data_IF_338967627155
#
_entry.id   IF_338967627155
#
_cell.length_a   1.000
_cell.length_b   1.000
_cell.length_c   1.000
_cell.angle_alpha   90.00
_cell.angle_beta   90.00
_cell.angle_gamma   90.00
#
_symmetry.space_group_name_H-M   'P 1'
#
loop_
_entity.id
_entity.type
_entity.pdbx_description
1 polymer ?
#
# COMPACT_ATOMS: atom_id res chain seq x y z
N UNK A 1 -63.73 -39.79 13.16
CA UNK A 1 -63.51 -39.70 14.22
C UNK A 1 -62.28 -38.32 13.85
N UNK A 2 -62.87 -36.99 14.38
CA UNK A 2 -62.23 -35.48 13.15
C UNK A 2 -62.11 -34.31 13.78
N UNK A 3 -61.71 -33.40 13.20
CA UNK A 3 -61.28 -32.38 13.30
C UNK A 3 -60.84 -31.40 12.72
N UNK A 4 -62.30 -30.66 11.94
CA UNK A 4 -62.84 -29.41 12.16
C UNK A 4 -62.11 -28.00 11.84
N UNK A 5 -62.43 -27.29 11.34
CA UNK A 5 -62.07 -25.59 11.09
C UNK A 5 -61.25 -25.32 10.05
N UNK A 6 -61.42 -24.82 8.94
CA UNK A 6 -62.72 -23.52 8.55
C UNK A 6 -62.45 -22.27 9.07
N UNK A 7 -61.76 -21.47 7.80
CA UNK A 7 -62.02 -20.01 7.66
C UNK A 7 -60.91 -19.21 8.38
N UNK A 8 -60.19 -18.53 6.98
CA UNK A 8 -59.66 -17.69 7.04
C UNK A 8 -59.06 -16.90 5.89
N UNK A 9 -60.11 -17.38 4.76
CA UNK A 9 -59.92 -15.70 3.46
C UNK A 9 -60.09 -14.59 3.64
N UNK A 10 -59.95 -13.57 2.83
CA UNK A 10 -59.83 -12.52 2.32
C UNK A 10 -59.51 -11.31 3.43
N UNK A 11 -58.35 -11.18 3.26
CA UNK A 11 -57.79 -9.84 2.60
C UNK A 11 -56.39 -9.25 2.89
N UNK A 12 -56.27 -8.60 1.47
CA UNK A 12 -54.49 -8.00 1.09
C UNK A 12 -54.69 -8.95 -0.14
N UNK A 13 -55.16 -9.08 -1.33
CA UNK A 13 -54.33 -8.45 -2.83
C UNK A 13 -54.84 -7.46 -3.00
N UNK A 14 -53.48 -6.66 -2.84
CA UNK A 14 -53.53 -5.06 -3.23
C UNK A 14 -52.45 -4.61 -2.31
N UNK A 15 -51.60 -4.68 -2.50
CA UNK A 15 -50.97 -3.30 -3.54
C UNK A 15 -49.32 -4.25 -4.68
N UNK A 16 -49.87 -4.82 -5.33
CA UNK A 16 -49.16 -5.14 -6.18
C UNK A 16 -48.76 -4.34 -7.56
N UNK A 17 -49.24 -2.97 -7.36
CA UNK A 17 -49.43 -2.05 -8.63
C UNK A 17 -48.79 -0.99 -8.35
N UNK A 18 -47.71 -0.65 -7.86
CA UNK A 18 -47.51 0.71 -6.77
C UNK A 18 -46.04 1.07 -8.29
N UNK A 19 -45.79 0.08 -9.11
CA UNK A 19 -44.78 0.43 -9.95
C UNK A 19 -45.12 1.18 -11.68
N UNK A 20 -44.98 2.68 -11.73
CA UNK A 20 -45.55 3.05 -12.80
C UNK A 20 -45.85 4.69 -12.87
N UNK A 21 -45.26 5.43 -11.60
CA UNK A 21 -45.53 6.62 -12.04
C UNK A 21 -45.05 7.77 -10.48
N UNK A 22 -43.28 7.63 -11.27
CA UNK A 22 -42.56 8.25 -10.64
C UNK A 22 -41.61 9.01 -11.98
N UNK A 23 -41.81 8.82 -13.15
CA UNK A 23 -41.02 9.22 -14.21
C UNK A 23 -41.66 10.59 -14.76
N UNK A 24 -41.55 11.51 -14.65
CA UNK A 24 -41.91 12.91 -14.76
C UNK A 24 -42.27 13.93 -13.58
N UNK A 25 -41.08 14.22 -12.98
CA UNK A 25 -41.12 16.22 -12.63
C UNK A 25 -39.97 16.19 -12.69
N UNK A 26 -39.24 17.29 -13.36
CA UNK A 26 -38.35 18.51 -13.35
C UNK A 26 -36.96 17.70 -14.32
N UNK A 27 -37.45 17.97 -15.62
CA UNK A 27 -36.87 19.11 -15.87
C UNK A 27 -37.23 20.63 -16.22
N UNK A 28 -36.04 21.70 -16.40
CA UNK A 28 -36.33 23.03 -15.89
C UNK A 28 -35.97 23.48 -14.57
N UNK A 29 -34.59 23.47 -14.48
CA UNK A 29 -34.16 25.17 -13.90
C UNK A 29 -32.71 25.09 -13.90
N UNK A 30 -32.30 25.56 -15.17
CA UNK A 30 -31.04 25.60 -15.43
C UNK A 30 -30.50 27.41 -14.83
N UNK A 31 -29.96 27.50 -13.57
CA UNK A 31 -29.19 28.43 -13.25
C UNK A 31 -27.65 28.85 -14.38
N UNK A 32 -28.21 29.49 -15.52
CA UNK A 32 -27.07 30.11 -16.47
C UNK A 32 -25.86 30.87 -15.13
N UNK A 33 -24.57 30.08 -15.52
CA UNK A 33 -23.78 30.42 -14.99
C UNK A 33 -22.80 30.84 -15.53
N UNK A 34 -22.40 32.50 -15.40
CA UNK A 34 -21.63 33.80 -16.66
C UNK A 34 -20.26 33.20 -16.36
N UNK A 35 -18.96 32.81 -16.87
CA UNK A 35 -17.70 33.54 -17.27
C UNK A 35 -16.58 33.27 -16.03
N UNK A 36 -16.02 31.76 -16.26
CA UNK A 36 -14.84 31.72 -16.04
C UNK A 36 -13.83 31.57 -17.34
N UNK A 37 -12.79 32.97 -17.66
CA UNK A 37 -12.11 33.29 -18.56
C UNK A 37 -11.11 32.02 -18.81
N UNK A 38 -11.20 31.15 -19.79
CA UNK A 38 -9.52 30.62 -20.10
C UNK A 38 -8.24 31.58 -20.17
N UNK A 39 -7.39 32.15 -18.91
CA UNK A 39 -6.15 32.46 -18.96
C UNK A 39 -5.38 31.63 -19.64
N UNK A 40 -4.99 31.98 -20.89
CA UNK A 40 -3.85 31.14 -21.54
C UNK A 40 -2.64 32.08 -20.98
N UNK A 41 -1.77 31.80 -20.27
CA UNK A 41 -0.71 31.91 -20.33
C UNK A 41 0.54 30.70 -19.76
N UNK A 42 1.08 30.23 -21.31
CA UNK A 42 2.21 29.63 -21.41
C UNK A 42 3.57 30.35 -21.07
N UNK A 43 3.84 30.06 -19.96
CA UNK A 43 5.25 30.91 -19.15
C UNK A 43 6.35 29.66 -19.60
N UNK A 44 7.42 30.01 -20.37
CA UNK A 44 8.89 29.93 -21.13
C UNK A 44 9.93 29.75 -20.07
N UNK A 45 10.01 29.25 -19.22
CA UNK A 45 10.72 29.80 -17.94
C UNK A 45 12.74 29.22 -18.75
N UNK A 46 12.90 29.58 -19.41
CA UNK A 46 14.50 29.70 -19.83
C UNK A 46 14.93 29.41 -19.12
N UNK A 47 15.77 28.92 -18.06
CA UNK A 47 16.82 28.45 -17.58
C UNK A 47 18.06 28.52 -17.99
N UNK A 48 19.64 29.10 -18.14
CA UNK A 48 20.70 28.77 -19.29
C UNK A 48 21.37 27.53 -18.43
N UNK A 49 21.61 26.55 -19.00
CA UNK A 49 22.48 25.70 -18.73
C UNK A 49 23.77 26.49 -18.80
N UNK A 50 24.26 26.02 -17.30
CA UNK A 50 25.62 26.70 -17.10
C UNK A 50 27.07 25.36 -17.35
N UNK A 51 27.22 25.54 -18.20
CA UNK A 51 28.34 24.48 -19.06
C UNK A 51 29.42 25.24 -17.90
N UNK A 52 29.97 24.79 -16.82
CA UNK A 52 30.89 24.44 -15.67
C UNK A 52 32.20 23.48 -16.47
N UNK A 53 32.68 23.83 -17.68
CA UNK A 53 34.18 22.83 -17.74
C UNK A 53 35.41 23.86 -16.62
N UNK A 54 35.72 22.60 -16.01
CA UNK A 54 36.62 22.14 -15.04
C UNK A 54 37.87 21.81 -15.99
N UNK A 55 38.77 22.04 -16.02
CA UNK A 55 40.02 21.99 -16.58
C UNK A 55 40.93 20.89 -16.03
N UNK A 56 41.61 20.51 -17.00
CA UNK A 56 42.39 19.04 -16.43
C UNK A 56 42.78 18.83 -15.52
N UNK A 57 43.11 18.53 -14.29
CA UNK A 57 44.40 17.37 -13.67
C UNK A 57 45.59 16.49 -14.23
N UNK A 58 46.49 17.12 -14.10
CA UNK A 58 47.43 16.50 -14.38
C UNK A 58 47.44 15.05 -13.89
N UNK A 59 47.87 13.67 -14.69
CA UNK A 59 48.21 12.73 -14.44
C UNK A 59 49.80 12.65 -13.00
N UNK A 60 49.35 12.90 -11.85
CA UNK A 60 51.04 12.78 -11.00
C UNK A 60 51.25 11.46 -10.68
N UNK A 61 52.55 10.54 -11.57
CA UNK A 61 53.30 9.94 -11.52
C UNK A 61 53.68 9.24 -10.24
N UNK A 62 52.79 9.23 -9.24
CA UNK A 62 53.39 8.77 -7.80
C UNK A 62 53.79 7.32 -7.74
N UNK A 63 54.84 7.15 -7.65
CA UNK A 63 55.41 5.98 -7.42
C UNK A 63 55.57 5.36 -6.07
N UNK A 64 54.69 4.91 -5.79
CA UNK A 64 54.75 4.00 -4.06
C UNK A 64 54.83 2.53 -4.34
N UNK A 65 55.84 2.33 -3.68
CA UNK A 65 56.47 0.72 -3.60
C UNK A 65 55.67 -0.02 -2.88
N UNK A 66 55.52 -1.17 -3.09
CA UNK A 66 55.67 -2.58 -2.06
C UNK A 66 55.07 -2.99 -1.54
N UNK A 67 53.95 -2.07 -0.95
CA UNK A 67 52.43 -3.26 -0.33
C UNK A 67 51.89 -4.67 -0.88
N UNK A 68 52.06 -5.51 -0.36
CA UNK A 68 51.46 -6.34 -1.48
C UNK A 68 49.53 -6.22 -0.79
N UNK A 69 48.75 -6.22 -2.25
CA UNK A 69 47.52 -6.40 -1.94
C UNK A 69 46.97 -6.89 -1.28
N UNK A 70 46.13 -5.92 0.30
CA UNK A 70 45.33 -7.16 0.98
C UNK A 70 44.51 -7.82 -0.11
N UNK A 71 43.80 -8.33 0.03
CA UNK A 71 43.06 -9.21 -0.83
C UNK A 71 41.80 -8.35 -0.16
N UNK A 72 41.08 -7.68 -1.28
CA UNK A 72 39.88 -6.73 -0.83
C UNK A 72 39.01 -7.96 -0.95
N UNK A 73 38.07 -7.96 0.39
CA UNK A 73 37.11 -9.23 0.70
C UNK A 73 36.34 -9.12 -0.67
N UNK A 74 36.03 -9.50 -1.76
CA UNK A 74 35.14 -9.44 -2.89
C UNK A 74 33.96 -9.61 -2.08
N UNK A 75 33.20 -8.43 -2.05
CA UNK A 75 31.24 -8.73 -1.10
C UNK A 75 31.11 -9.65 -1.66
N UNK A 76 30.82 -11.13 -1.35
CA UNK A 76 29.96 -12.14 -2.05
C UNK A 76 28.76 -11.60 -1.67
N UNK A 77 28.26 -10.65 -2.70
CA UNK A 77 26.60 -10.69 -2.71
C UNK A 77 26.64 -12.26 -3.36
N UNK A 78 26.58 -12.85 -2.54
CA UNK A 78 25.81 -14.58 -2.89
C UNK A 78 24.75 -14.67 -3.90
N UNK A 79 25.07 -15.55 -4.70
CA UNK A 79 23.75 -15.45 -5.64
C UNK A 79 22.19 -16.25 -4.57
N UNK A 80 21.55 -15.21 -4.34
CA UNK A 80 20.16 -14.78 -4.07
C UNK A 80 20.11 -13.50 -2.40
N UNK A 81 21.18 -12.83 -2.70
CA UNK A 81 20.60 -12.00 -1.95
C UNK A 81 20.05 -11.13 -2.87
N UNK A 82 18.17 -10.90 -2.04
CA UNK A 82 17.48 -9.85 -3.04
C UNK A 82 17.87 -8.49 -2.66
N UNK A 83 17.01 -7.66 -3.59
CA UNK A 83 17.24 -6.68 -3.67
C UNK A 83 16.99 -5.67 -2.85
N UNK A 84 17.42 -4.61 -2.86
CA UNK A 84 17.11 -3.58 -0.98
C UNK A 84 15.85 -3.41 -1.56
N UNK A 85 14.79 -3.31 -0.66
CA UNK A 85 13.70 -2.78 -0.76
C UNK A 85 13.25 -1.69 -0.54
N UNK A 86 12.48 -0.74 -1.49
CA UNK A 86 11.84 0.30 -2.01
C UNK A 86 10.85 0.80 -1.67
N UNK A 87 10.42 0.76 -0.10
CA UNK A 87 9.09 1.48 0.12
C UNK A 87 8.87 2.55 -0.78
N UNK A 88 7.13 2.43 -1.31
CA UNK A 88 6.32 3.95 -1.79
C UNK A 88 6.40 4.39 -0.23
N UNK A 89 7.38 5.96 -0.77
CA UNK A 89 6.98 6.64 0.22
C UNK A 89 6.00 7.69 0.74
N UNK A 90 5.46 7.92 1.93
CA UNK A 90 4.18 8.39 2.61
C UNK A 90 4.79 9.75 2.97
N UNK A 91 3.46 11.03 3.06
CA UNK A 91 3.69 11.89 4.18
C UNK A 91 4.13 10.91 5.54
N UNK A 92 5.49 11.77 6.09
CA UNK A 92 5.45 11.30 7.49
C UNK A 92 4.65 11.47 8.26
N UNK A 93 3.53 12.03 8.57
CA UNK A 93 2.75 12.27 9.45
C UNK A 93 1.52 11.24 9.58
N UNK A 94 1.69 10.24 8.16
CA UNK A 94 0.59 9.27 7.90
C UNK A 94 1.18 7.96 8.75
N UNK A 95 0.31 7.07 9.11
CA UNK A 95 1.18 5.73 9.57
C UNK A 95 1.84 4.93 8.58
N UNK A 96 2.90 4.53 9.02
CA UNK A 96 4.10 4.05 8.13
C UNK A 96 4.10 2.51 8.37
N UNK A 97 3.07 1.45 8.51
CA UNK A 97 3.03 0.68 8.78
C UNK A 97 3.00 -0.43 7.71
N UNK A 98 1.86 -0.89 6.96
CA UNK A 98 1.89 -1.46 5.86
C UNK A 98 2.43 -0.56 4.51
N UNK A 99 3.35 -0.79 4.39
CA UNK A 99 4.29 0.04 3.30
C UNK A 99 4.38 -0.98 1.74
N UNK A 100 3.58 -0.12 0.16
CA UNK A 100 3.79 -0.95 -1.12
C UNK A 100 5.26 -0.89 -1.37
N UNK A 101 5.94 -2.30 -1.66
CA UNK A 101 7.54 -2.31 -2.02
C UNK A 101 7.21 -2.40 -3.13
N UNK A 102 8.17 -1.31 -3.61
CA UNK A 102 8.06 -1.33 -5.01
C UNK A 102 9.47 -1.83 -5.98
N UNK A 103 10.30 -2.62 -5.03
CA UNK A 103 10.97 -3.33 -5.75
C UNK A 103 10.54 -4.49 -6.03
N UNK A 104 9.45 -5.01 -5.69
CA UNK A 104 8.91 -6.14 -6.33
C UNK A 104 7.46 -5.79 -7.04
N UNK A 105 7.52 -5.13 -8.22
CA UNK A 105 5.92 -4.74 -9.29
C UNK A 105 6.04 -6.13 -9.89
N UNK A 106 5.48 -7.07 -9.58
CA UNK A 106 4.70 -8.11 -10.32
C UNK A 106 3.87 -7.55 -11.47
N UNK A 107 4.07 -8.43 -12.52
CA UNK A 107 2.69 -8.16 -13.75
C UNK A 107 1.76 -8.22 -13.35
N UNK A 108 0.68 -7.82 -13.52
CA UNK A 108 -0.89 -7.58 -13.08
C UNK A 108 -1.86 -7.65 -15.11
N UNK A 109 -3.03 -7.93 -14.36
CA UNK A 109 -4.47 -8.16 -15.25
C UNK A 109 -5.12 -9.47 -14.85
N UNK A 110 -5.99 -9.52 -15.58
CA UNK A 110 -7.11 -10.33 -15.75
C UNK A 110 -6.94 -11.70 -14.69
N UNK A 111 -5.74 -12.29 -15.35
CA UNK A 111 -5.81 -13.44 -14.13
C UNK A 111 -4.34 -13.38 -13.13
N UNK A 112 -4.21 -12.03 -12.91
CA UNK A 112 -2.91 -11.74 -12.30
C UNK A 112 -3.54 -10.95 -11.34
N UNK A 113 -3.66 -11.27 -9.63
CA UNK A 113 -4.01 -10.13 -8.86
C UNK A 113 -2.38 -9.97 -8.29
N UNK A 114 -2.22 -8.41 -7.52
CA UNK A 114 -1.03 -7.37 -6.91
C UNK A 114 -0.78 -8.47 -5.17
N UNK A 115 -1.94 -8.69 -5.09
CA UNK A 115 -1.64 -9.15 -3.74
C UNK A 115 -1.70 -7.88 -2.60
N UNK A 116 -2.04 -8.11 -1.67
CA UNK A 116 -1.41 -7.47 -0.77
C UNK A 116 -2.09 -6.37 -0.73
N UNK A 117 -3.69 -6.00 -1.09
CA UNK A 117 -4.79 -4.67 -1.48
C UNK A 117 -3.79 -4.26 -2.80
N UNK A 118 -2.47 -3.89 -3.35
CA UNK A 118 -2.15 -3.50 -4.22
C UNK A 118 -2.82 -3.21 -5.37
N UNK A 119 -2.72 -2.09 -5.68
CA UNK A 119 -3.68 -1.59 -7.19
C UNK A 119 -2.67 -2.47 -8.87
N UNK A 120 -3.72 -2.68 -9.44
CA UNK A 120 -3.22 -3.10 -11.06
C UNK A 120 -3.24 -1.31 -11.75
N UNK A 121 -2.48 -0.75 -12.04
CA UNK A 121 -2.31 0.31 -13.10
C UNK A 121 -0.85 0.39 -13.89
N UNK A 122 -1.29 0.46 -15.30
CA UNK A 122 -0.84 0.25 -16.72
C UNK A 122 0.11 -1.52 -16.32
N UNK A 123 -0.61 -2.58 -15.62
CA UNK A 123 -0.12 -3.86 -16.27
C UNK A 123 0.21 -4.14 -15.03
N UNK A 124 1.15 -3.31 -14.10
CA UNK A 124 1.98 -3.32 -12.83
C UNK A 124 1.31 -3.18 -11.53
N UNK A 125 1.50 -3.87 -10.90
CA UNK A 125 1.41 -3.46 -9.43
C UNK A 125 2.12 -2.41 -8.44
N UNK A 126 1.10 -1.87 -8.06
CA UNK A 126 1.59 -0.64 -7.48
C UNK A 126 1.03 0.27 -6.33
N UNK A 127 1.27 1.19 -5.67
CA UNK A 127 0.32 1.91 -5.00
C UNK A 127 -0.83 2.22 -5.35
N UNK A 128 -2.27 2.35 -4.90
CA UNK A 128 -3.62 2.85 -5.70
C UNK A 128 -2.82 4.63 -5.61
N UNK A 129 -3.45 5.32 -6.31
CA UNK A 129 -2.89 6.80 -6.11
C UNK A 129 -4.71 7.32 -5.71
N UNK A 130 -5.44 6.93 -6.55
CA UNK A 130 -7.23 7.75 -7.09
C UNK A 130 -7.81 5.91 -6.44
N UNK A 131 -9.25 6.16 -6.15
CA UNK A 131 -10.13 5.13 -6.21
C UNK A 131 -10.59 4.31 -7.59
N UNK A 132 -10.34 5.33 -8.33
CA UNK A 132 -10.22 4.66 -9.94
C UNK A 132 -9.58 3.76 -10.10
N UNK A 133 -7.78 3.21 -9.23
CA UNK A 133 -7.08 2.78 -9.44
C UNK A 133 -7.49 1.32 -9.16
N UNK A 134 -8.49 1.09 -8.25
CA UNK A 134 -8.88 0.00 -7.34
C UNK A 134 -10.48 -0.45 -8.05
N UNK A 135 -11.10 -1.67 -7.81
CA UNK A 135 -12.14 -2.38 -8.25
C UNK A 135 -13.28 -1.25 -7.51
N UNK A 136 -14.46 -1.29 -8.16
CA UNK A 136 -15.38 -0.51 -8.47
C UNK A 136 -16.22 -0.92 -6.69
N UNK A 137 -16.07 -1.55 -6.10
CA UNK A 137 -16.40 -1.94 -4.46
C UNK A 137 -15.43 -1.63 -3.50
N UNK A 138 -13.96 -0.56 -3.78
CA UNK A 138 -12.84 -0.55 -3.26
C UNK A 138 -12.79 0.61 -2.98
N UNK A 139 -11.86 1.75 -2.02
CA UNK A 139 -11.18 2.36 -2.25
C UNK A 139 -9.66 2.92 -1.96
N UNK A 140 -9.61 3.69 -2.22
CA UNK A 140 -7.93 4.02 -2.39
C UNK A 140 -7.65 4.47 -0.67
N UNK A 141 -6.78 3.87 -0.03
CA UNK A 141 -6.53 3.97 1.95
C UNK A 141 -5.24 4.15 1.64
N UNK A 142 -4.42 5.06 1.86
CA UNK A 142 -3.35 4.86 2.08
C UNK A 142 -2.35 3.83 1.17
N UNK A 143 -2.42 3.98 0.38
CA UNK A 143 -2.00 3.52 -1.38
C UNK A 143 -2.28 2.02 -1.22
N UNK A 144 -3.37 1.43 -0.52
CA UNK A 144 -4.03 0.68 -0.70
C UNK A 144 -5.30 0.04 -1.16
N UNK A 145 -6.01 -0.66 -1.67
CA UNK A 145 -7.18 -0.61 -2.26
C UNK A 145 -8.16 -1.32 -0.99
N UNK A 146 -9.20 -0.55 -0.14
CA UNK A 146 -9.50 -1.49 0.95
C UNK A 146 -11.30 -1.33 0.15
N UNK A 147 -11.82 -2.59 0.64
CA UNK A 147 -13.12 -2.71 0.76
C UNK A 147 -14.07 -1.47 1.26
N UNK A 148 -15.05 -0.86 0.74
CA UNK A 148 -15.33 0.37 0.74
C UNK A 148 -15.64 0.87 2.22
N UNK A 149 -16.94 -0.73 2.10
CA UNK A 149 -17.40 -0.87 3.47
C UNK A 149 -16.60 -0.67 4.80
N UNK A 150 -15.32 -1.18 4.88
CA UNK A 150 -14.51 -1.03 5.91
C UNK A 150 -13.34 0.21 6.08
N UNK A 151 -13.94 1.27 5.41
CA UNK A 151 -13.41 2.01 5.37
C UNK A 151 -13.90 3.49 6.17
N UNK A 152 -12.93 3.70 7.30
CA UNK A 152 -13.66 4.93 8.35
C UNK A 152 -12.31 5.85 7.86
N UNK A 153 -11.35 6.23 7.87
CA UNK A 153 -10.41 7.13 7.17
C UNK A 153 -9.91 6.40 5.64
N UNK A 154 -9.77 7.48 4.68
CA UNK A 154 -8.45 7.62 4.01
C UNK A 154 -6.89 8.14 4.26
N UNK A 155 -7.19 8.71 5.11
CA UNK A 155 -5.86 9.54 5.32
C UNK A 155 -5.67 10.18 6.75
N UNK A 156 -4.96 10.78 7.49
CA UNK A 156 -4.89 11.52 8.79
C UNK A 156 -5.76 12.42 8.79
N UNK A 157 -5.81 13.27 7.97
CA UNK A 157 -6.86 14.18 7.89
C UNK A 157 -8.67 13.92 8.22
N UNK A 158 -8.70 12.38 7.62
CA UNK A 158 -10.23 12.59 8.09
C UNK A 158 -10.35 11.86 9.74
N UNK A 159 -8.97 11.38 10.56
CA UNK A 159 -9.41 11.60 11.72
C UNK A 159 -9.61 12.76 12.60
N UNK A 160 -10.21 12.78 13.92
CA UNK A 160 -10.16 13.55 15.02
C UNK A 160 -8.97 13.64 15.50
N UNK A 161 -9.03 14.70 16.59
CA UNK A 161 -7.84 14.53 17.48
C UNK A 161 -6.50 14.35 17.10
N UNK A 162 -5.97 14.37 16.37
CA UNK A 162 -4.45 14.34 15.41
C UNK A 162 -4.31 12.99 15.52
N UNK A 163 -5.23 11.67 15.52
CA UNK A 163 -5.14 10.21 15.37
C UNK A 163 -4.55 10.43 14.06
N UNK A 164 -3.64 8.96 14.02
CA UNK A 164 -3.61 8.44 12.54
C UNK A 164 -4.40 7.36 11.71
N UNK A 165 -5.03 7.75 10.49
CA UNK A 165 -5.18 6.62 9.78
C UNK A 165 -4.58 5.52 9.70
N UNK A 166 -4.78 4.52 10.06
CA UNK A 166 -4.16 2.91 9.90
C UNK A 166 -5.00 2.06 9.36
N UNK A 167 -4.34 1.29 8.79
CA UNK A 167 -4.62 -0.24 8.25
C UNK A 167 -4.48 -1.26 8.89
N UNK A 168 -5.23 -2.42 9.23
CA UNK A 168 -5.52 -3.48 9.88
C UNK A 168 -5.99 -4.44 8.87
N UNK A 169 -5.76 -5.86 9.19
CA UNK A 169 -6.48 -6.99 8.56
C UNK A 169 -5.79 -7.74 8.03
N UNK A 170 -6.29 -9.28 8.18
CA UNK A 170 -5.67 -10.15 7.44
C UNK A 170 -6.61 -10.59 6.16
N UNK A 171 -5.93 -11.45 5.19
CA UNK A 171 -6.36 -11.78 4.39
C UNK A 171 -5.62 -12.92 3.08
N UNK A 172 -6.65 -14.00 3.40
CA UNK A 172 -6.27 -15.03 2.63
C UNK A 172 -6.96 -15.05 1.34
N UNK A 173 -6.93 -14.22 0.47
CA UNK A 173 -7.69 -14.05 -0.45
C UNK A 173 -6.88 -13.97 -1.31
N UNK A 174 -6.59 -14.04 -3.33
CA UNK A 174 -5.76 -13.50 -3.74
C UNK A 174 -5.17 -12.11 -3.84
N UNK A 175 -6.62 -11.01 -3.69
CA UNK A 175 -6.44 -9.60 -4.02
C UNK A 175 -5.90 -9.42 -2.45
N UNK A 176 -6.16 -9.87 -1.18
CA UNK A 176 -5.36 -9.80 -0.13
C UNK A 176 -5.96 -8.27 0.67
N UNK A 177 -7.04 -8.58 1.01
CA UNK A 177 -7.89 -7.45 1.19
C UNK A 177 -8.91 -7.63 1.63
N UNK A 178 -9.78 -8.68 1.92
CA UNK A 178 -11.51 -9.03 1.43
C UNK A 178 -11.81 -8.94 3.59
N UNK A 179 -10.52 -8.68 4.43
CA UNK A 179 -10.85 -8.50 5.74
C UNK A 179 -9.69 -6.67 6.37
N UNK A 180 -9.57 -6.40 5.08
CA UNK A 180 -8.60 -5.27 5.49
C UNK A 180 -9.57 -4.24 5.63
N UNK A 181 -9.01 -3.01 7.25
CA UNK A 181 -9.97 -2.29 7.02
C UNK A 181 -9.21 -0.74 7.69
N UNK A 182 -9.61 0.54 7.29
CA UNK A 182 -9.12 1.51 7.57
C UNK A 182 -9.85 1.95 8.67
N UNK A 183 -9.06 2.64 9.39
CA UNK A 183 -10.14 2.99 11.11
C UNK A 183 -8.93 4.26 11.63
N UNK A 184 -9.86 5.05 12.45
CA UNK A 184 -8.57 6.14 13.44
C UNK A 184 -7.76 5.41 14.84
N UNK A 185 -6.52 5.66 14.88
CA UNK A 185 -5.96 5.00 16.31
C UNK A 185 -5.53 6.12 16.24
N UNK A 186 -5.45 6.53 18.04
CA UNK A 186 -4.63 6.98 18.85
C UNK A 186 -3.53 7.51 18.82
N UNK A 187 -2.57 8.31 18.55
CA UNK A 187 -1.18 8.78 17.81
C UNK A 187 -0.29 8.33 19.39
N UNK A 188 -0.95 8.10 20.23
CA UNK A 188 -0.02 7.62 21.38
C UNK A 188 -0.11 5.88 21.77
N UNK A 189 -0.48 5.58 20.28
CA UNK A 189 -0.88 3.86 20.22
C UNK A 189 0.30 3.12 19.37
N UNK A 190 1.34 3.92 18.90
CA UNK A 190 2.31 3.75 18.44
C UNK A 190 3.25 4.93 18.48
N UNK A 191 4.41 4.30 19.08
CA UNK A 191 5.56 5.73 18.46
C UNK A 191 5.97 5.64 17.75
N UNK A 192 5.59 6.70 17.02
CA UNK A 192 6.67 6.68 15.52
C UNK A 192 7.72 6.34 15.59
N UNK A 193 8.30 4.98 14.78
CA UNK A 193 9.31 4.84 14.92
C UNK A 193 10.29 5.87 14.14
N UNK A 194 11.42 6.43 15.41
CA UNK A 194 12.06 7.31 14.75
C UNK A 194 12.93 6.79 13.77
N UNK A 195 12.80 7.75 12.55
CA UNK A 195 13.91 7.70 11.34
C UNK A 195 14.67 6.91 11.30
N UNK A 196 14.89 6.04 11.20
CA UNK A 196 15.66 4.96 12.09
C UNK A 196 17.03 5.81 11.56
N UNK A 197 17.46 5.68 12.43
CA UNK A 197 19.32 6.87 11.94
C UNK A 197 19.76 5.66 11.42
N UNK A 198 20.13 6.28 10.02
CA UNK A 198 21.10 5.49 9.00
C UNK A 198 21.73 4.56 9.75
N UNK A 199 21.69 3.20 10.15
CA UNK A 199 21.81 2.20 10.93
C UNK A 199 23.70 2.12 10.30
N UNK A 200 24.85 2.94 11.17
CA UNK A 200 25.81 2.43 10.26
C UNK A 200 26.22 0.98 10.52
N UNK A 201 27.13 0.43 9.18
CA UNK A 201 26.73 -0.96 8.96
C UNK A 201 27.92 -1.18 10.08
N UNK A 202 27.79 -1.69 11.22
CA UNK A 202 29.27 -2.04 12.21
C UNK A 202 27.56 -2.94 13.53
N UNK A 203 27.27 -3.87 13.01
CA UNK A 203 27.23 -5.15 13.42
C UNK A 203 28.28 -6.03 13.02
N UNK A 204 28.59 -6.10 13.86
CA UNK A 204 29.85 -7.15 14.78
C UNK A 204 29.79 -8.95 13.66
N UNK A 205 29.39 -9.41 12.50
CA UNK A 205 29.09 -10.72 11.96
C UNK A 205 29.74 -12.01 12.35
N UNK A 206 30.89 -11.67 13.40
CA UNK A 206 31.70 -12.56 13.75
C UNK A 206 30.87 -13.61 14.79
N UNK A 207 29.80 -13.33 15.63
CA UNK A 207 29.48 -14.42 16.36
C UNK A 207 28.65 -16.33 15.45
N UNK A 208 29.45 -17.00 15.34
CA UNK A 208 28.81 -17.77 15.05
C UNK A 208 27.50 -18.49 15.86
N UNK A 209 26.71 -18.39 14.76
CA UNK A 209 25.06 -19.01 14.77
C UNK A 209 25.18 -20.50 14.93
N UNK A 210 25.44 -21.17 16.17
CA UNK A 210 25.17 -22.36 16.33
C UNK A 210 24.60 -22.58 15.79
N UNK A 211 24.26 -24.23 14.76
CA UNK A 211 23.44 -24.58 14.28
C UNK A 211 22.59 -25.20 15.47
N UNK A 212 21.27 -25.21 15.30
CA UNK A 212 19.86 -25.80 15.48
C UNK A 212 20.04 -26.84 15.50
N UNK A 213 20.51 -27.86 16.39
CA UNK A 213 20.20 -28.87 15.36
C UNK A 213 19.00 -30.01 15.36
N UNK A 214 18.82 -29.89 14.79
CA UNK A 214 17.00 -30.47 14.10
C UNK A 214 16.68 -30.97 14.82
N UNK A 215 17.64 -32.59 15.14
CA UNK A 215 16.98 -33.69 15.89
C UNK A 215 16.61 -33.41 17.41
N UNK A 216 16.87 -31.80 18.24
CA UNK A 216 16.95 -31.38 19.56
C UNK A 216 15.27 -31.05 19.24
N UNK A 217 14.82 -30.25 18.49
CA UNK A 217 13.66 -29.73 17.91
C UNK A 217 12.38 -31.04 17.92
N UNK A 218 13.16 -31.87 17.19
CA UNK A 218 11.78 -33.38 17.07
C UNK A 218 11.92 -34.13 18.12
N UNK A 219 12.87 -34.18 19.01
CA UNK A 219 12.91 -34.46 20.32
C UNK A 219 12.08 -33.88 21.27
N UNK A 220 11.78 -32.52 21.58
CA UNK A 220 10.65 -31.49 21.85
C UNK A 220 9.34 -32.09 21.46
N UNK A 221 9.01 -32.10 20.38
CA UNK A 221 8.02 -31.98 20.42
C UNK A 221 7.10 -34.01 20.17
N UNK A 222 8.45 -34.70 20.27
CA UNK A 222 7.98 -36.26 20.55
C UNK A 222 7.42 -36.71 22.15
N UNK A 223 7.94 -35.87 23.18
CA UNK A 223 7.97 -35.55 24.81
C UNK A 223 6.29 -35.09 24.70
N UNK A 224 6.07 -34.11 24.43
CA UNK A 224 5.01 -33.61 24.92
C UNK A 224 3.86 -34.04 24.64
N UNK A 225 3.69 -35.19 23.57
CA UNK A 225 2.76 -35.72 23.38
C UNK A 225 2.29 -37.03 24.06
N UNK A 226 2.55 -37.47 25.10
CA UNK A 226 2.37 -38.47 26.26
C UNK A 226 1.90 -38.23 27.67
#
# INVERSE_FOLDING_TARGET
MPRTYVKRSLRLGAVLLGALAVMGFRMAFTPDSPGATPSLTPEPSSAPQVAARSPGARPVLEANAGGTPVPTARQEQGPGALPPRMPHARAPQEWQGMQVDLSVRAMCGEANHCGLAASCTEGRCGPCGTDSDCSTNEACVLDHCVPRENVACRTRHDCPGGQLCALSGYSSDPRGNAEMRAYCLDSSGGTPRPAEPTRSAEADSSQPREPVVYDELMQRLSSEGR
#
